data_IF_657886949564
#
_entry.id   IF_657886949564
#
_cell.length_a   1.000
_cell.length_b   1.000
_cell.length_c   1.000
_cell.angle_alpha   90.00
_cell.angle_beta   90.00
_cell.angle_gamma   90.00
#
_symmetry.space_group_name_H-M   'P 1'
#
loop_
_entity.id
_entity.type
_entity.pdbx_description
1 polymer ?
#
# COMPACT_ATOMS: atom_id res chain seq x y z
N UNK A 1 -0.13 22.18 11.61
CA UNK A 1 -1.18 21.73 12.40
C UNK A 1 -1.23 20.23 11.90
N UNK A 2 -1.03 19.21 13.37
CA UNK A 2 -0.76 17.93 12.43
C UNK A 2 -2.45 17.50 12.49
N UNK A 3 -2.74 16.76 11.21
CA UNK A 3 -4.09 16.13 11.38
C UNK A 3 -3.96 15.06 11.94
N UNK A 4 -5.32 14.58 12.75
CA UNK A 4 -5.61 13.71 13.78
C UNK A 4 -5.81 12.42 12.76
N UNK A 5 -4.40 11.67 13.41
CA UNK A 5 -4.28 10.48 12.47
C UNK A 5 -5.77 9.38 12.73
N UNK A 6 -6.06 8.41 11.79
CA UNK A 6 -7.68 7.70 11.71
C UNK A 6 -6.94 6.17 11.49
N UNK A 7 -7.32 5.32 12.14
CA UNK A 7 -7.49 4.38 11.76
C UNK A 7 -9.17 3.95 11.35
N UNK A 8 -8.64 2.76 9.72
CA UNK A 8 -10.13 2.34 9.10
C UNK A 8 -10.05 0.78 8.94
N UNK A 9 -11.19 0.35 8.70
CA UNK A 9 -10.91 -1.19 8.30
C UNK A 9 -12.53 -1.40 7.06
N UNK A 10 -11.94 -1.88 6.59
CA UNK A 10 -12.58 -2.83 4.88
C UNK A 10 -14.11 -2.79 4.85
N UNK A 11 -14.67 -1.89 4.75
CA UNK A 11 -16.38 -1.74 4.40
C UNK A 11 -16.96 -2.25 3.44
N UNK A 12 -16.26 -1.96 2.31
CA UNK A 12 -17.11 -1.82 0.63
C UNK A 12 -15.97 -2.27 -0.32
N UNK A 13 -16.73 -2.79 -1.49
CA UNK A 13 -15.61 -3.32 -2.42
C UNK A 13 -16.47 -2.43 -4.07
N UNK A 14 -16.09 -1.70 -4.75
CA UNK A 14 -16.62 -1.36 -6.27
C UNK A 14 -15.56 -1.80 -7.02
N UNK A 15 -16.33 -2.25 -7.95
CA UNK A 15 -15.09 -2.51 -9.23
C UNK A 15 -14.95 -1.59 -10.34
N UNK A 16 -14.00 -1.03 -10.85
CA UNK A 16 -13.75 0.15 -11.10
C UNK A 16 -13.40 0.15 -12.96
N UNK A 17 -12.52 -1.17 -13.48
CA UNK A 17 -12.16 -1.59 -14.59
C UNK A 17 -12.77 -3.04 -15.03
N UNK A 18 -12.92 -3.21 -15.61
CA UNK A 18 -13.85 -4.63 -16.25
C UNK A 18 -12.74 -5.21 -17.48
N UNK A 19 -12.22 -3.92 -18.37
CA UNK A 19 -11.56 -4.82 -19.74
C UNK A 19 -9.99 -4.34 -19.27
N UNK A 20 -9.15 -5.39 -19.77
CA UNK A 20 -7.65 -4.87 -20.16
C UNK A 20 -7.56 -3.65 -20.91
N UNK A 21 -6.43 -2.73 -20.26
CA UNK A 21 -6.01 -1.86 -20.88
C UNK A 21 -4.55 -1.64 -21.54
N UNK A 22 -3.99 -1.17 -22.24
CA UNK A 22 -2.44 -1.38 -22.65
C UNK A 22 -1.91 -0.14 -22.28
N UNK A 23 -0.99 0.04 -21.96
CA UNK A 23 0.25 1.39 -20.68
C UNK A 23 0.72 1.19 -22.49
N UNK A 24 1.12 2.44 -23.25
CA UNK A 24 1.79 2.88 -24.17
C UNK A 24 2.63 3.82 -23.55
N UNK A 25 2.91 4.42 -22.52
CA UNK A 25 3.57 4.96 -22.11
C UNK A 25 2.88 5.91 -20.91
N UNK A 26 1.85 6.63 -20.72
CA UNK A 26 1.14 6.95 -19.38
C UNK A 26 -0.31 6.75 -19.54
N UNK A 27 -1.13 6.00 -18.98
CA UNK A 27 -2.92 6.58 -18.55
C UNK A 27 -2.62 6.97 -17.31
N UNK A 28 -3.48 7.61 -17.37
CA UNK A 28 -4.22 8.97 -16.02
C UNK A 28 -5.56 8.68 -15.87
N UNK A 29 -6.02 8.22 -14.30
CA UNK A 29 -7.34 8.60 -13.75
C UNK A 29 -7.32 9.23 -12.88
N UNK A 30 -8.46 10.29 -12.97
CA UNK A 30 -8.98 11.08 -12.07
C UNK A 30 -9.84 10.47 -11.08
N UNK A 31 -10.15 9.89 -9.65
CA UNK A 31 -11.68 8.84 -8.73
C UNK A 31 -11.44 10.16 -7.97
N UNK A 32 -12.70 10.23 -7.73
CA UNK A 32 -13.01 10.99 -6.50
C UNK A 32 -13.57 9.85 -5.47
N UNK A 33 -12.88 9.08 -4.32
CA UNK A 33 -13.07 8.36 -3.19
C UNK A 33 -13.89 9.23 -2.68
N UNK A 34 -14.94 8.05 -2.03
CA UNK A 34 -15.36 9.00 -0.73
C UNK A 34 -15.05 8.37 0.72
N UNK A 35 -14.28 7.33 0.16
CA UNK A 35 -13.42 6.71 1.96
C UNK A 35 -12.04 6.68 1.46
N UNK A 36 -11.51 6.68 2.52
CA UNK A 36 -9.94 5.88 2.29
C UNK A 36 -9.65 4.36 1.66
N UNK A 37 -9.12 3.59 1.35
CA UNK A 37 -9.28 2.36 0.46
C UNK A 37 -7.92 2.02 0.07
N UNK A 38 -8.27 0.50 -0.45
CA UNK A 38 -7.02 0.21 -1.39
C UNK A 38 -7.68 0.53 -2.92
N UNK A 39 -6.70 0.62 -3.85
CA UNK A 39 -6.85 0.19 -4.95
C UNK A 39 -6.37 -0.49 -5.62
N UNK A 40 -6.73 -1.77 -6.50
CA UNK A 40 -5.92 -2.79 -6.28
C UNK A 40 -6.33 -3.38 -8.34
N UNK A 41 -5.49 -3.74 -8.57
CA UNK A 41 -5.09 -3.86 -9.95
C UNK A 41 -4.46 -5.89 -10.14
N UNK A 42 -4.20 -5.91 -11.49
CA UNK A 42 -3.51 -6.51 -12.27
C UNK A 42 -3.08 -5.92 -13.20
N UNK A 43 -1.44 -6.48 -13.15
CA UNK A 43 -0.36 -5.69 -14.24
C UNK A 43 0.09 -7.15 -15.01
N UNK A 44 0.12 -6.56 -16.38
CA UNK A 44 1.73 -7.18 -16.37
C UNK A 44 2.54 -6.98 -17.32
N UNK A 45 4.25 -6.96 -17.47
CA UNK A 45 4.88 -6.13 -18.28
C UNK A 45 5.99 -7.14 -19.03
N UNK A 46 5.74 -7.23 -20.37
CA UNK A 46 6.78 -8.05 -21.26
C UNK A 46 7.96 -7.24 -21.73
N UNK A 47 9.19 -7.37 -21.34
CA UNK A 47 10.68 -6.67 -21.76
C UNK A 47 11.34 -7.65 -21.86
N UNK A 48 11.74 -7.97 -23.71
CA UNK A 48 12.85 -8.66 -24.08
C UNK A 48 14.11 -8.73 -23.00
N UNK A 49 14.67 -10.00 -22.64
CA UNK A 49 15.40 -10.57 -21.21
C UNK A 49 16.64 -10.33 -22.32
N UNK A 50 17.71 -9.44 -21.95
CA UNK A 50 18.61 -9.03 -22.58
C UNK A 50 19.60 -10.55 -23.14
N UNK A 51 20.68 -10.91 -23.63
CA UNK A 51 21.20 -12.11 -24.44
C UNK A 51 22.42 -11.88 -23.08
N UNK A 52 22.96 -11.21 -22.27
CA UNK A 52 23.43 -11.97 -20.70
C UNK A 52 22.34 -12.64 -19.71
N UNK A 53 21.10 -12.42 -19.50
CA UNK A 53 20.39 -12.66 -19.21
C UNK A 53 19.74 -11.97 -17.69
N UNK A 54 20.19 -10.82 -18.19
CA UNK A 54 19.59 -9.23 -17.20
C UNK A 54 18.19 -9.21 -17.88
N UNK A 55 17.21 -8.72 -16.90
CA UNK A 55 16.44 -7.82 -17.06
C UNK A 55 16.53 -6.46 -17.62
N UNK A 56 16.01 -6.30 -18.55
CA UNK A 56 17.19 -4.83 -19.12
C UNK A 56 16.02 -3.34 -18.09
N UNK A 57 16.81 -2.39 -18.06
CA UNK A 57 16.49 -1.09 -17.35
C UNK A 57 15.35 -0.58 -17.97
N UNK A 58 14.36 -1.34 -17.98
CA UNK A 58 12.40 -0.74 -18.25
C UNK A 58 11.88 -1.02 -17.48
N UNK A 59 10.80 -0.41 -16.83
CA UNK A 59 10.07 -0.16 -15.46
C UNK A 59 9.15 0.55 -15.62
N UNK A 60 7.92 -0.40 -15.07
CA UNK A 60 6.30 -0.35 -15.02
C UNK A 60 6.52 0.44 -13.89
N UNK A 61 5.43 1.54 -13.68
CA UNK A 61 5.66 2.74 -12.25
C UNK A 61 3.85 3.07 -12.21
N UNK A 62 3.64 2.96 -11.02
CA UNK A 62 2.42 3.77 -10.44
C UNK A 62 2.71 4.50 -9.57
N UNK A 63 1.99 5.75 -9.96
CA UNK A 63 1.77 7.42 -9.21
C UNK A 63 0.99 7.46 -8.53
N UNK A 64 0.41 7.95 -7.52
CA UNK A 64 -0.75 8.52 -6.61
C UNK A 64 -0.29 9.50 -6.47
N UNK A 65 -1.11 10.39 -6.86
CA UNK A 65 -1.17 12.11 -7.11
C UNK A 65 0.56 12.79 -7.56
N UNK A 66 1.44 12.36 -8.11
CA UNK A 66 2.47 12.08 -8.47
C UNK A 66 3.50 11.92 -7.76
N UNK A 67 3.25 10.85 -7.07
CA UNK A 67 4.16 9.92 -6.10
C UNK A 67 4.32 8.85 -6.31
N UNK A 68 5.71 8.68 -6.68
CA UNK A 68 5.73 6.85 -6.86
C UNK A 68 5.39 6.21 -5.78
N UNK A 69 4.40 5.49 -5.90
CA UNK A 69 4.11 4.28 -4.82
C UNK A 69 4.23 2.55 -5.14
N UNK A 70 4.66 2.01 -7.26
CA UNK A 70 5.22 0.77 -7.28
C UNK A 70 6.12 1.10 -8.28
N UNK A 71 7.10 0.21 -8.05
CA UNK A 71 8.08 -0.26 -9.45
C UNK A 71 8.29 -1.46 -9.57
N UNK A 72 8.13 -2.06 -10.91
CA UNK A 72 8.62 -3.25 -10.80
C UNK A 72 9.75 -3.60 -12.67
N UNK A 73 9.95 -4.20 -12.84
CA UNK A 73 10.95 -5.04 -14.03
C UNK A 73 10.17 -6.25 -14.37
N UNK A 74 9.56 -6.63 -15.61
CA UNK A 74 9.39 -7.76 -15.85
C UNK A 74 8.73 -8.83 -15.32
N UNK A 75 7.22 -8.31 -14.84
CA UNK A 75 6.30 -9.12 -14.06
C UNK A 75 6.11 -10.28 -15.78
N UNK A 76 6.30 -11.23 -16.23
CA UNK A 76 6.08 -11.72 -17.29
C UNK A 76 4.75 -12.74 -17.82
N UNK A 77 3.94 -12.70 -16.78
CA UNK A 77 2.86 -13.20 -15.98
C UNK A 77 2.19 -12.00 -15.34
N UNK A 78 1.01 -12.24 -15.27
CA UNK A 78 -0.15 -11.13 -14.56
C UNK A 78 0.08 -10.83 -12.98
N UNK A 79 0.24 -9.82 -12.13
CA UNK A 79 0.72 -9.72 -11.07
C UNK A 79 -0.85 -9.24 -10.54
N UNK A 80 -0.91 -9.56 -9.29
CA UNK A 80 -2.13 -8.51 -8.87
C UNK A 80 -1.09 -8.02 -7.82
N UNK A 81 -1.77 -6.69 -7.47
CA UNK A 81 -1.00 -5.95 -6.38
C UNK A 81 -2.22 -4.51 -6.23
N UNK A 82 -1.74 -4.16 -4.98
CA UNK A 82 -2.82 -3.34 -4.01
C UNK A 82 -2.07 -2.25 -3.74
N UNK A 83 -2.41 -0.99 -3.79
CA UNK A 83 -1.87 0.47 -3.31
C UNK A 83 -3.01 1.41 -2.32
N UNK A 84 -2.42 1.92 -1.19
CA UNK A 84 -3.76 2.80 -0.23
C UNK A 84 -3.76 4.35 -0.53
N UNK A 85 -4.78 4.63 -1.31
CA UNK A 85 -5.23 5.93 -1.28
C UNK A 85 -6.32 6.53 -0.35
N UNK A 86 -5.73 7.49 -0.53
CA UNK A 86 -7.00 8.47 0.33
C UNK A 86 -8.23 8.84 0.40
N UNK A 87 -9.11 9.38 0.72
CA UNK A 87 -10.41 10.03 0.12
C UNK A 87 -10.25 11.04 0.04
N UNK A 88 -11.34 11.79 -0.88
CA UNK A 88 -11.52 12.61 -2.24
C UNK A 88 -11.00 12.37 -3.31
N UNK A 89 -10.41 13.18 -3.54
CA UNK A 89 -9.96 13.06 -5.25
C UNK A 89 -8.31 13.20 -5.61
N UNK A 90 -8.37 11.59 -5.95
CA UNK A 90 -6.61 11.65 -6.48
C UNK A 90 -6.48 10.56 -7.97
N UNK A 91 -5.49 11.36 -7.75
CA UNK A 91 -4.94 11.19 -9.26
C UNK A 91 -3.72 9.51 -9.46
N UNK A 92 -4.34 8.63 -10.09
CA UNK A 92 -3.99 7.64 -10.37
C UNK A 92 -2.78 7.50 -11.78
N UNK A 93 -2.21 6.98 -12.09
CA UNK A 93 -0.73 7.19 -13.00
C UNK A 93 -0.46 5.67 -12.96
N UNK A 94 -0.39 5.37 -14.59
CA UNK A 94 0.51 3.75 -15.17
C UNK A 94 1.39 4.05 -15.83
N UNK A 95 2.59 4.21 -15.68
CA UNK A 95 3.74 5.10 -16.63
C UNK A 95 4.67 3.75 -16.81
N UNK A 96 4.89 3.62 -18.32
CA UNK A 96 6.47 3.01 -18.96
C UNK A 96 7.27 3.44 -19.28
N UNK A 97 8.52 3.27 -18.38
CA UNK A 97 10.05 3.73 -18.79
C UNK A 97 10.65 3.07 -19.26
N UNK A 98 11.07 3.47 -20.34
CA UNK A 98 12.53 2.91 -21.40
C UNK A 98 11.98 1.78 -22.35
N UNK A 99 10.36 2.13 -22.58
CA UNK A 99 9.78 0.96 -23.58
C UNK A 99 9.68 1.18 -24.44
N UNK A 100 10.27 0.35 -25.41
CA UNK A 100 10.21 0.38 -27.14
C UNK A 100 9.28 -0.12 -28.03
N UNK A 101 9.18 -0.18 -29.27
CA UNK A 101 8.71 -1.04 -29.86
C UNK A 101 7.47 -2.46 -29.69
N UNK A 102 8.82 -3.19 -28.78
CA UNK A 102 8.63 -4.67 -28.55
C UNK A 102 8.24 -4.89 -27.36
N UNK A 103 8.09 -3.87 -26.68
CA UNK A 103 7.72 -3.97 -25.13
C UNK A 103 6.36 -3.65 -24.82
N UNK A 104 5.72 -4.57 -23.90
CA UNK A 104 4.44 -4.33 -23.86
C UNK A 104 4.17 -4.41 -22.42
N UNK A 105 2.80 -3.66 -21.97
CA UNK A 105 2.63 -3.38 -20.36
C UNK A 105 0.94 -3.42 -20.48
N UNK A 106 0.21 -3.83 -19.68
CA UNK A 106 -1.31 -4.08 -19.73
C UNK A 106 -1.49 -3.97 -18.18
N UNK A 107 -2.86 -3.88 -17.55
CA UNK A 107 -3.88 -3.44 -16.52
C UNK A 107 -4.67 -3.48 -16.77
N UNK A 108 -5.29 -4.62 -16.00
CA UNK A 108 -6.54 -5.31 -16.15
C UNK A 108 -7.32 -6.19 -14.23
N UNK A 109 -8.21 -6.02 -13.85
CA UNK A 109 -9.07 -6.40 -13.13
C UNK A 109 -9.02 -5.33 -11.48
N UNK A 110 -9.25 -4.12 -12.28
CA UNK A 110 -9.35 -2.95 -11.40
C UNK A 110 -10.45 -2.92 -10.12
N UNK A 111 -9.98 -3.02 -8.93
CA UNK A 111 -11.01 -2.82 -8.03
C UNK A 111 -10.49 -1.82 -6.56
N UNK A 112 -11.71 -1.56 -5.78
CA UNK A 112 -11.30 -0.88 -5.01
C UNK A 112 -12.39 -0.96 -3.91
N UNK A 113 -11.30 -1.15 -2.61
CA UNK A 113 -12.13 -1.25 -1.30
C UNK A 113 -11.53 -0.86 -0.57
N UNK A 114 -13.26 0.34 -0.16
CA UNK A 114 -13.18 0.86 0.88
C UNK A 114 -13.23 0.85 2.09
N UNK A 115 -12.43 1.77 2.97
CA UNK A 115 -12.53 1.05 4.54
C UNK A 115 -13.21 2.49 5.16
N UNK A 116 -14.01 2.26 6.05
CA UNK A 116 -14.73 2.84 7.09
C UNK A 116 -14.13 3.48 8.58
N UNK A 117 -13.74 4.44 9.06
CA UNK A 117 -13.76 4.49 10.08
C UNK A 117 -13.99 3.89 11.55
N UNK A 118 -12.57 3.50 11.74
CA UNK A 118 -13.01 2.95 13.30
C UNK A 118 -13.36 3.47 14.65
N UNK A 119 -14.47 3.98 14.89
CA UNK A 119 -14.96 4.65 15.93
C UNK A 119 -13.80 4.05 17.30
N UNK A 120 -14.38 5.17 18.22
CA UNK A 120 -13.92 4.52 19.81
C UNK A 120 -12.47 4.60 20.10
N UNK A 121 -11.65 5.15 19.46
CA UNK A 121 -10.25 4.68 19.01
C UNK A 121 -10.47 6.43 20.00
N UNK A 122 -9.22 7.25 20.75
CA UNK A 122 -9.52 8.09 21.17
C UNK A 122 -7.98 9.05 20.52
N UNK A 123 -7.14 8.18 20.65
CA UNK A 123 -6.29 9.15 19.89
C UNK A 123 -4.85 8.21 19.16
N UNK A 124 -4.45 8.58 17.84
CA UNK A 124 -3.11 7.75 17.50
C UNK A 124 -2.08 8.38 17.64
N UNK A 125 -1.21 8.13 18.45
CA UNK A 125 -0.18 9.09 18.06
C UNK A 125 1.80 8.06 18.45
N UNK A 126 2.54 8.38 18.78
CA UNK A 126 3.95 8.04 17.84
C UNK A 126 3.94 7.07 16.94
N UNK A 127 3.75 7.61 15.86
CA UNK A 127 3.79 7.05 14.30
C UNK A 127 5.51 7.00 13.70
N UNK A 128 6.21 5.66 13.63
CA UNK A 128 7.13 5.47 13.13
C UNK A 128 6.71 4.93 11.70
N UNK A 129 6.98 5.68 10.90
CA UNK A 129 6.59 5.38 9.44
C UNK A 129 7.62 4.74 8.49
N UNK A 130 7.49 3.63 7.95
CA UNK A 130 8.28 2.71 7.08
C UNK A 130 9.02 3.61 6.21
N UNK A 131 10.49 2.72 5.98
CA UNK A 131 11.47 3.40 5.14
C UNK A 131 10.71 4.10 3.67
N UNK A 132 11.52 5.26 3.18
CA UNK A 132 10.95 5.66 1.86
C UNK A 132 11.95 4.77 1.15
N UNK A 133 11.18 4.83 -0.34
CA UNK A 133 11.11 4.13 -1.43
C UNK A 133 12.78 3.89 -1.92
N UNK A 134 13.75 4.59 -1.74
CA UNK A 134 14.98 4.89 -2.17
C UNK A 134 15.91 4.18 -1.20
N UNK A 135 15.20 3.90 0.08
CA UNK A 135 15.94 3.19 1.27
C UNK A 135 15.52 1.61 1.36
N UNK A 136 15.11 1.22 0.32
CA UNK A 136 14.26 0.01 -0.21
C UNK A 136 15.01 -0.87 -1.19
N UNK A 137 16.56 -0.07 -1.92
CA UNK A 137 16.81 -1.17 -2.60
C UNK A 137 17.30 -1.99 -2.39
N UNK A 138 16.88 -3.00 -3.00
CA UNK A 138 17.75 -4.67 -3.14
C UNK A 138 18.20 -5.78 -2.39
N UNK A 139 17.68 -7.07 -2.39
CA UNK A 139 18.05 -8.27 -2.09
C UNK A 139 18.34 -8.48 -3.31
N UNK A 140 19.51 -9.24 -3.29
CA UNK A 140 19.96 -10.37 -4.47
C UNK A 140 18.96 -11.46 -4.66
N UNK A 141 18.27 -11.42 -5.57
CA UNK A 141 17.04 -12.16 -6.60
C UNK A 141 18.11 -13.24 -7.47
N UNK A 142 17.05 -13.96 -7.60
CA UNK A 142 17.74 -15.03 -8.50
C UNK A 142 17.50 -14.83 -10.23
N UNK A 143 18.28 -14.59 -10.60
CA UNK A 143 18.78 -14.20 -12.39
C UNK A 143 17.47 -14.38 -12.95
N UNK A 144 16.94 -13.20 -13.75
CA UNK A 144 16.14 -13.56 -14.44
C UNK A 144 14.92 -13.33 -13.85
N UNK A 145 14.51 -13.32 -12.54
CA UNK A 145 13.35 -13.38 -12.08
C UNK A 145 12.64 -11.78 -11.58
N UNK A 146 11.34 -11.64 -11.65
CA UNK A 146 10.82 -10.32 -11.47
C UNK A 146 11.49 -9.68 -10.22
N UNK A 147 11.85 -8.27 -10.73
CA UNK A 147 12.14 -7.47 -9.51
C UNK A 147 11.07 -6.83 -9.20
N UNK A 148 10.54 -7.42 -8.19
CA UNK A 148 9.86 -6.30 -7.65
C UNK A 148 10.32 -6.04 -6.48
N UNK A 149 10.06 -4.52 -5.73
CA UNK A 149 10.67 -3.46 -4.80
C UNK A 149 10.19 -4.78 -3.52
N UNK A 150 11.48 -5.56 -3.30
CA UNK A 150 11.28 -6.69 -1.76
C UNK A 150 11.71 -5.78 -1.11
N UNK A 151 10.99 -5.19 -0.26
CA UNK A 151 11.52 -4.63 1.49
C UNK A 151 11.21 -6.17 2.39
N UNK A 152 12.48 -6.17 3.37
CA UNK A 152 12.39 -6.87 4.37
C UNK A 152 11.49 -6.46 5.15
N UNK A 153 10.80 -7.07 6.46
CA UNK A 153 10.02 -7.18 7.21
C UNK A 153 9.49 -5.66 7.52
N UNK A 154 10.87 -4.79 8.03
CA UNK A 154 10.96 -3.52 8.09
C UNK A 154 10.64 -2.13 7.18
N UNK A 155 10.45 -2.75 6.11
CA UNK A 155 10.14 -1.74 5.18
C UNK A 155 8.36 -1.28 4.85
N UNK A 156 7.65 -2.68 5.66
CA UNK A 156 6.38 -3.25 4.77
C UNK A 156 5.74 -2.75 6.59
N UNK A 157 6.24 -2.04 7.70
CA UNK A 157 5.45 -1.93 8.85
C UNK A 157 5.43 -0.28 9.53
N UNK A 158 4.25 0.07 10.02
CA UNK A 158 4.03 0.96 10.55
C UNK A 158 3.85 0.80 12.44
N UNK A 159 4.41 1.06 12.78
CA UNK A 159 4.08 1.25 14.47
C UNK A 159 3.66 2.56 14.69
N UNK A 160 2.45 2.90 15.81
CA UNK A 160 1.62 3.52 16.33
C UNK A 160 1.34 2.82 17.25
N UNK A 161 0.99 4.27 18.31
CA UNK A 161 -0.07 3.74 19.61
C UNK A 161 -1.71 4.31 19.26
N UNK A 162 -2.28 3.28 20.01
CA UNK A 162 -3.63 3.63 19.97
C UNK A 162 -4.25 3.80 21.40
N UNK A 163 -5.04 5.04 21.74
CA UNK A 163 -5.21 5.28 22.74
C UNK A 163 -7.06 4.92 22.95
N UNK A 164 -7.08 4.21 24.38
CA UNK A 164 -8.96 3.91 24.66
C UNK A 164 -9.03 4.82 25.67
N UNK A 165 -10.00 4.92 25.95
CA UNK A 165 -10.82 5.62 27.07
C UNK A 165 -11.22 4.66 28.12
N UNK A 166 -11.68 3.43 27.57
CA UNK A 166 -12.19 2.14 27.92
C UNK A 166 -12.11 0.90 27.55
N UNK A 167 -12.09 0.02 28.53
CA UNK A 167 -11.27 -1.38 28.41
C UNK A 167 -12.68 -2.26 27.11
N UNK A 168 -14.00 -1.80 27.37
CA UNK A 168 -14.76 -2.35 26.16
C UNK A 168 -14.22 -1.53 24.46
N UNK A 169 -13.72 -0.63 24.73
CA UNK A 169 -13.06 -0.03 22.72
C UNK A 169 -12.25 -1.09 22.58
N UNK A 170 -10.85 -1.03 23.59
CA UNK A 170 -10.01 -1.84 23.51
C UNK A 170 -10.19 -3.46 23.13
N UNK A 171 -11.30 -4.02 23.83
CA UNK A 171 -11.72 -5.20 23.86
C UNK A 171 -12.21 -5.31 22.37
N UNK A 172 -13.16 -4.08 21.68
CA UNK A 172 -13.87 -4.44 20.22
C UNK A 172 -12.75 -4.05 19.75
N UNK A 173 -11.30 -3.34 19.76
CA UNK A 173 -10.30 -3.39 18.51
C UNK A 173 -9.61 -5.12 18.04
N UNK A 174 -9.19 -5.35 19.87
CA UNK A 174 -8.46 -6.41 19.91
C UNK A 174 -9.30 -7.61 18.90
N UNK A 175 -10.30 -8.14 19.14
CA UNK A 175 -11.46 -8.89 17.87
C UNK A 175 -11.48 -8.59 16.63
N UNK A 176 -10.95 -7.19 15.64
CA UNK A 176 -10.62 -6.95 14.92
C UNK A 176 -9.45 -6.67 14.49
N UNK A 177 -8.48 -6.95 15.16
CA UNK A 177 -6.78 -6.40 14.26
C UNK A 177 -6.65 -7.34 13.35
N UNK A 178 -7.13 -8.83 13.18
CA UNK A 178 -6.52 -9.49 12.22
C UNK A 178 -7.07 -9.20 10.75
N UNK A 179 -8.65 -8.58 11.02
CA UNK A 179 -8.75 -7.75 9.54
C UNK A 179 -7.71 -6.91 8.77
N UNK A 180 -7.73 -6.96 7.46
CA UNK A 180 -6.95 -5.52 7.03
C UNK A 180 -7.37 -4.04 7.55
N UNK A 181 -6.46 -2.75 8.19
CA UNK A 181 -6.28 -1.67 8.53
C UNK A 181 -6.13 -0.86 7.71
N UNK A 182 -6.44 0.61 7.47
CA UNK A 182 -5.52 1.31 6.70
C UNK A 182 -5.79 2.54 8.37
N UNK A 183 -4.37 2.87 8.13
CA UNK A 183 -4.42 4.30 9.17
C UNK A 183 -3.89 5.15 7.86
N UNK A 184 -4.58 6.67 8.09
CA UNK A 184 -4.40 8.20 7.36
C UNK A 184 -3.91 9.18 8.19
N UNK A 185 -3.07 9.72 8.23
CA UNK A 185 -2.44 10.83 8.86
C UNK A 185 -1.64 11.83 7.89
N UNK A 186 -0.56 12.61 8.32
CA UNK A 186 -0.52 13.75 7.37
C UNK A 186 0.41 14.14 6.83
N UNK A 187 0.94 12.25 6.52
CA UNK A 187 2.14 11.96 5.25
C UNK A 187 1.64 10.95 4.56
N UNK A 188 0.27 10.57 4.22
CA UNK A 188 -0.28 9.33 3.77
C UNK A 188 -1.74 8.45 4.09
N UNK A 189 -1.56 7.95 3.33
CA UNK A 189 -2.20 6.39 3.67
C UNK A 189 -1.54 4.98 3.38
N UNK A 190 -1.87 4.13 5.09
CA UNK A 190 -0.78 3.04 4.90
C UNK A 190 -1.49 2.13 5.25
N UNK A 191 -1.61 0.96 4.62
CA UNK A 191 -2.34 -0.61 5.26
C UNK A 191 -1.68 -1.89 5.72
N UNK A 192 -2.49 -2.51 6.02
CA UNK A 192 -2.03 -4.02 6.38
C UNK A 192 -2.51 -4.65 7.75
N UNK A 193 -2.09 -5.77 7.92
CA UNK A 193 -2.62 -6.16 9.24
C UNK A 193 -2.44 -6.16 10.54
N UNK A 194 -2.77 -5.96 11.80
CA UNK A 194 -2.18 -5.92 12.99
C UNK A 194 -2.19 -7.36 13.49
N UNK A 195 -0.93 -7.91 13.67
CA UNK A 195 -1.19 -9.02 14.82
C UNK A 195 -0.81 -8.84 16.08
N UNK A 196 -1.60 -9.61 16.87
CA UNK A 196 -1.82 -9.62 18.06
C UNK A 196 -0.64 -10.05 19.14
N UNK A 197 0.85 -10.92 18.34
CA UNK A 197 2.03 -10.39 19.20
C UNK A 197 2.62 -9.04 19.15
N UNK A 198 2.12 -8.34 17.85
CA UNK A 198 2.49 -7.12 17.64
C UNK A 198 1.68 -6.05 18.90
N UNK A 199 1.08 -6.44 19.35
CA UNK A 199 0.12 -5.43 20.23
C UNK A 199 0.66 -5.22 21.81
N UNK A 200 1.38 -4.35 22.62
CA UNK A 200 1.60 -4.47 23.89
C UNK A 200 0.81 -3.98 24.15
N UNK A 201 0.56 -3.72 25.39
CA UNK A 201 -0.60 -3.06 26.28
C UNK A 201 -0.09 -2.79 27.20
N UNK A 202 -0.52 -1.15 27.72
CA UNK A 202 0.25 -0.90 28.82
C UNK A 202 -1.34 0.09 29.70
N UNK A 203 -1.83 -0.08 30.58
CA UNK A 203 -2.44 0.90 31.52
C UNK A 203 -2.04 1.75 32.24
N UNK A 204 -2.60 2.92 32.35
CA UNK A 204 -2.26 4.07 32.78
C UNK A 204 -4.02 4.78 33.63
N UNK A 205 -4.26 4.50 34.25
CA UNK A 205 -5.37 4.81 34.94
C UNK A 205 -6.51 4.41 34.15
N UNK A 206 -7.61 4.79 34.10
CA UNK A 206 -8.47 4.32 32.92
C UNK A 206 -8.57 4.13 31.47
N UNK A 207 -7.22 4.91 31.42
CA UNK A 207 -6.71 4.89 29.72
C UNK A 207 -5.83 3.34 29.33
N UNK A 208 -6.33 2.77 28.10
CA UNK A 208 -5.79 1.86 27.74
C UNK A 208 -5.04 2.20 26.66
N UNK A 209 -3.36 2.03 26.48
CA UNK A 209 -2.89 2.44 25.52
C UNK A 209 -2.11 1.07 24.75
N UNK A 210 -2.44 1.03 23.24
CA UNK A 210 -1.80 -0.06 22.54
C UNK A 210 -1.05 0.26 21.92
N UNK A 211 0.53 -0.29 22.20
CA UNK A 211 1.74 -0.07 20.94
C UNK A 211 1.32 -1.00 19.62
N UNK A 212 1.08 -0.87 18.54
CA UNK A 212 0.62 -1.93 17.21
C UNK A 212 1.57 -1.85 16.82
N UNK A 213 1.89 -2.44 15.62
CA UNK A 213 2.44 -2.65 14.33
C UNK A 213 0.98 -3.19 13.17
N UNK A 214 1.24 -2.28 12.41
CA UNK A 214 0.61 -2.66 11.17
C UNK A 214 1.39 -2.97 9.75
N UNK A 215 1.19 -4.26 9.84
CA UNK A 215 2.31 -4.68 8.56
C UNK A 215 1.73 -4.97 6.95
N UNK A 216 2.17 -4.57 6.12
CA UNK A 216 1.16 -4.50 5.12
C UNK A 216 1.11 -6.15 4.59
N UNK A 217 0.18 -6.53 3.92
CA UNK A 217 -0.18 -7.72 3.67
C UNK A 217 0.36 -7.92 1.99
N UNK A 218 0.91 -6.71 1.53
CA UNK A 218 1.61 -7.19 -0.22
C UNK A 218 3.52 -6.92 0.28
N UNK A 219 4.30 -7.88 0.01
CA UNK A 219 5.51 -8.38 0.29
C UNK A 219 6.20 -7.05 -0.59
N UNK A 220 5.89 -5.99 -0.82
CA UNK A 220 6.82 -5.23 -1.70
C UNK A 220 5.90 -3.77 -1.79
N UNK A 221 5.94 -2.81 -1.14
CA UNK A 221 6.62 -1.53 -1.98
C UNK A 221 4.95 -0.71 -1.68
N UNK A 222 4.16 -1.28 -0.46
CA UNK A 222 3.07 -0.47 -0.68
C UNK A 222 2.68 1.05 0.39
N UNK A 223 3.62 0.50 1.66
CA UNK A 223 3.57 1.18 2.61
C UNK A 223 4.51 2.67 2.07
N UNK A 224 5.01 2.59 1.13
CA UNK A 224 6.43 3.46 1.03
C UNK A 224 5.55 4.93 0.85
N UNK A 225 6.27 5.90 2.32
CA UNK A 225 6.30 7.30 2.22
C UNK A 225 6.97 7.60 1.21
N UNK A 226 6.14 8.32 -0.12
CA UNK A 226 7.16 8.65 -1.07
C UNK A 226 7.42 10.39 -0.99
N UNK A 227 7.65 10.65 0.22
CA UNK A 227 8.39 11.86 0.36
C UNK A 227 10.22 11.64 0.37
#
# INVERSE_FOLDING_TARGET
MSILKTLHRRGGSYHLLGDAAEVKNTIRYTIKFSWPGTYNFSFLSQVPIGSDGMLPDKYFIVRVNGIERFRARGPYDWEAREIFVGAGPQTIEFTTIGYGSSDIAYIRDVHYYAFGHVPNIEKIEQTKLPKSLDGLKLHNVMHGYPRSQSAGSKGCEVEFTVLFKDISYWRDFMREIYRPHIITGDYGTYGGIIQPNEVDSIRKGTLVIAKCKLTSMSQAGVGVDGM
#
